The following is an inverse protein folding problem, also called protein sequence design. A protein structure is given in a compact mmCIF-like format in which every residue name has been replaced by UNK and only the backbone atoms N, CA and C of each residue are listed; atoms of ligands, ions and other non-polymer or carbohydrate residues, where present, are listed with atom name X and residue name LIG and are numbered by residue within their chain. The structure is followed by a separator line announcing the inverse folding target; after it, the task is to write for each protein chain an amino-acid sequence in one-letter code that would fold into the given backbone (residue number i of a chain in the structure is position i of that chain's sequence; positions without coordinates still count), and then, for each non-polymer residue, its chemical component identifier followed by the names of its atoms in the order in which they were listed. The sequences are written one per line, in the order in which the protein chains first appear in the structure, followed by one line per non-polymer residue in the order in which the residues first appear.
data_IF_859495219920
#
_entry.id   IF_859495219920
#
_cell.length_a   1.000
_cell.length_b   1.000
_cell.length_c   1.000
_cell.angle_alpha   90.00
_cell.angle_beta   90.00
_cell.angle_gamma   90.00
#
_symmetry.space_group_name_H-M   'P 1'
#
loop_
_entity.id
_entity.type
_entity.pdbx_description
1 polymer ?
#
# COMPACT_ATOMS: atom_id res chain seq x y z
N UNK A 1 -24.65 -12.52 17.96
CA UNK A 1 -25.06 -13.81 17.42
C UNK A 1 -23.48 -14.43 17.36
N UNK A 2 -23.23 -15.72 17.91
CA UNK A 2 -22.46 -16.13 18.38
C UNK A 2 -21.63 -16.39 17.22
N UNK A 3 -20.13 -16.30 17.10
CA UNK A 3 -19.71 -16.55 15.97
C UNK A 3 -19.21 -18.02 15.98
N UNK A 4 -19.46 -18.53 14.65
CA UNK A 4 -18.77 -20.22 14.44
C UNK A 4 -16.87 -19.56 14.34
N UNK A 5 -16.50 -20.49 15.49
CA UNK A 5 -15.20 -20.40 16.32
C UNK A 5 -14.44 -21.87 15.13
N UNK A 6 -13.62 -21.41 14.94
CA UNK A 6 -12.24 -22.43 14.58
C UNK A 6 -11.17 -22.70 15.64
N UNK A 7 -11.41 -23.34 16.38
CA UNK A 7 -10.34 -23.79 17.92
C UNK A 7 -10.93 -22.11 18.69
N UNK A 8 -10.17 -21.32 18.60
CA UNK A 8 -10.39 -20.47 19.79
C UNK A 8 -10.69 -18.59 18.38
N UNK A 9 -9.75 -19.20 17.78
CA UNK A 9 -10.23 -18.32 15.98
C UNK A 9 -11.65 -17.47 15.76
N UNK A 10 -12.05 -16.87 15.78
CA UNK A 10 -13.97 -16.54 15.30
C UNK A 10 -13.49 -16.23 13.25
N UNK A 11 -14.41 -17.24 13.17
CA UNK A 11 -14.70 -17.17 11.82
C UNK A 11 -15.21 -16.40 10.97
N UNK A 12 -15.80 -15.56 11.87
CA UNK A 12 -16.54 -14.13 11.47
C UNK A 12 -16.36 -12.89 12.31
N UNK A 13 -15.75 -12.05 12.07
CA UNK A 13 -15.74 -11.09 13.03
C UNK A 13 -15.73 -9.88 12.16
N UNK A 14 -16.68 -8.91 12.01
CA UNK A 14 -16.97 -7.93 11.11
C UNK A 14 -16.32 -6.71 11.54
N UNK A 15 -15.90 -7.00 12.85
CA UNK A 15 -15.50 -5.72 13.98
C UNK A 15 -14.18 -5.60 13.29
N UNK A 16 -13.32 -6.30 13.01
CA UNK A 16 -11.99 -6.26 12.39
C UNK A 16 -11.70 -5.92 11.01
N UNK A 17 -12.94 -6.00 9.97
CA UNK A 17 -12.85 -5.56 8.83
C UNK A 17 -11.98 -4.52 8.45
N UNK A 18 -12.23 -3.40 9.03
CA UNK A 18 -11.55 -1.88 8.16
C UNK A 18 -10.19 -2.43 9.11
N UNK A 19 -10.01 -2.85 9.97
CA UNK A 19 -8.21 -3.18 10.48
C UNK A 19 -7.72 -4.00 9.54
N UNK A 20 -8.66 -5.27 8.67
CA UNK A 20 -7.80 -6.01 7.78
C UNK A 20 -7.86 -5.67 6.14
N UNK A 21 -8.82 -4.54 5.97
CA UNK A 21 -8.54 -4.08 4.88
C UNK A 21 -7.93 -2.66 4.68
N UNK A 22 -7.53 -1.77 5.83
CA UNK A 22 -6.46 -1.06 5.85
C UNK A 22 -4.87 -1.36 5.74
N UNK A 23 -4.82 -2.83 6.75
CA UNK A 23 -3.67 -3.84 6.41
C UNK A 23 -3.00 -4.26 4.95
N UNK A 24 -3.95 -5.13 4.81
CA UNK A 24 -4.25 -5.31 3.03
C UNK A 24 -3.66 -4.25 2.22
N UNK A 25 -4.44 -3.35 2.31
CA UNK A 25 -4.00 -1.93 1.38
C UNK A 25 -2.36 -1.27 1.81
N UNK A 26 -1.84 -1.46 2.83
CA UNK A 26 -0.96 -1.72 3.42
C UNK A 26 0.51 -2.63 2.47
N UNK A 27 -0.13 -3.35 2.80
CA UNK A 27 0.83 -4.82 2.57
C UNK A 27 1.25 -5.02 0.84
N UNK A 28 0.11 -4.35 0.40
CA UNK A 28 -0.06 -4.67 -1.16
C UNK A 28 0.10 -2.99 -1.57
N UNK A 29 0.83 -2.05 -1.56
CA UNK A 29 1.45 -0.93 -1.59
C UNK A 29 2.60 -0.62 -2.23
N UNK A 30 2.83 -1.77 -3.35
CA UNK A 30 4.16 -2.17 -3.52
C UNK A 30 4.21 -1.12 -5.41
N UNK A 31 3.31 0.02 -5.30
CA UNK A 31 3.25 0.84 -6.78
C UNK A 31 4.71 1.47 -6.92
N UNK A 32 5.61 1.64 -5.80
CA UNK A 32 7.04 2.22 -6.08
C UNK A 32 7.84 1.09 -6.47
N UNK A 33 7.55 0.00 -6.71
CA UNK A 33 8.74 -1.38 -7.20
C UNK A 33 7.78 -1.69 -8.42
N UNK A 34 6.88 -0.99 -9.10
CA UNK A 34 6.42 -1.00 -10.77
C UNK A 34 7.54 -0.84 -11.65
N UNK A 35 7.88 0.29 -11.67
CA UNK A 35 8.62 1.11 -12.97
C UNK A 35 9.83 -0.18 -12.64
N UNK A 36 10.24 -0.44 -11.51
CA UNK A 36 11.79 -1.63 -11.39
C UNK A 36 11.61 -2.89 -12.29
N UNK A 37 10.21 -3.21 -11.80
CA UNK A 37 9.07 -4.70 -12.32
C UNK A 37 9.53 -4.62 -13.94
N UNK A 38 8.77 -3.24 -14.31
CA UNK A 38 8.17 -3.07 -15.78
C UNK A 38 9.74 -2.51 -16.83
N UNK A 39 10.44 -2.18 -16.19
CA UNK A 39 11.90 -1.62 -16.32
C UNK A 39 12.60 -2.99 -17.43
N UNK A 40 12.59 -4.24 -16.70
CA UNK A 40 12.86 -5.06 -18.44
C UNK A 40 11.97 -5.61 -19.54
N UNK A 41 10.83 -5.39 -19.07
CA UNK A 41 10.18 -5.67 -20.03
C UNK A 41 9.34 -4.90 -21.37
N UNK A 42 10.79 -4.71 -21.63
CA UNK A 42 11.36 -3.68 -22.38
C UNK A 42 10.52 -4.37 -24.25
N UNK A 43 10.31 -5.46 -24.27
CA UNK A 43 10.27 -5.95 -25.96
C UNK A 43 9.39 -7.15 -25.21
N UNK A 44 8.11 -6.78 -26.08
CA UNK A 44 6.31 -6.88 -25.25
C UNK A 44 5.74 -7.73 -26.23
N UNK A 45 5.65 -8.90 -25.64
CA UNK A 45 4.20 -9.63 -25.93
C UNK A 45 4.09 -10.20 -23.90
N UNK A 46 4.45 -10.79 -23.62
CA UNK A 46 4.27 -11.26 -22.15
C UNK A 46 4.15 -10.70 -21.47
N UNK A 47 4.89 -9.48 -21.20
CA UNK A 47 4.49 -8.14 -20.36
C UNK A 47 3.01 -8.31 -19.23
N UNK A 48 1.94 -7.69 -20.34
CA UNK A 48 0.91 -8.84 -18.79
C UNK A 48 0.95 -9.92 -18.34
N UNK A 49 1.26 -10.74 -19.31
CA UNK A 49 1.52 -12.36 -18.54
C UNK A 49 2.46 -12.55 -17.37
N UNK A 50 3.64 -11.83 -16.81
CA UNK A 50 4.51 -11.82 -16.34
C UNK A 50 4.15 -10.47 -15.11
N UNK A 51 3.05 -9.59 -15.11
CA UNK A 51 2.71 -8.50 -14.21
C UNK A 51 1.70 -9.98 -13.48
N UNK A 52 0.89 -10.18 -14.29
CA UNK A 52 -0.05 -10.99 -13.63
C UNK A 52 0.34 -12.16 -12.76
N UNK A 53 1.45 -12.86 -13.14
CA UNK A 53 1.85 -14.17 -12.41
C UNK A 53 2.77 -13.52 -11.24
N UNK A 54 2.95 -12.56 -11.10
CA UNK A 54 4.28 -11.56 -10.26
C UNK A 54 3.07 -11.63 -8.72
N UNK A 55 1.94 -10.63 -9.49
CA UNK A 55 0.94 -10.17 -8.74
C UNK A 55 0.09 -11.25 -7.63
N UNK A 56 -0.21 -12.27 -8.53
CA UNK A 56 -0.92 -13.19 -8.11
C UNK A 56 0.31 -14.43 -7.50
N UNK A 57 1.20 -14.69 -7.97
CA UNK A 57 2.12 -15.69 -6.93
C UNK A 57 2.29 -14.28 -5.63
N UNK A 58 2.24 -13.56 -5.59
CA UNK A 58 2.76 -12.32 -3.94
C UNK A 58 1.26 -12.46 -3.45
N UNK A 59 0.62 -12.59 -4.14
CA UNK A 59 -1.07 -12.89 -3.08
C UNK A 59 -1.24 -14.18 -2.38
N UNK A 60 -0.57 -15.13 -3.45
CA UNK A 60 -0.97 -16.85 -3.02
C UNK A 60 -0.23 -16.67 -1.40
N UNK A 61 1.46 -16.42 -1.88
CA UNK A 61 2.06 -16.85 -0.95
C UNK A 61 1.84 -15.25 0.37
N UNK A 62 0.89 -14.59 0.44
CA UNK A 62 0.76 -13.65 1.21
C UNK A 62 -0.40 -14.76 2.29
N UNK A 63 -1.58 -14.98 1.79
CA UNK A 63 -2.35 -15.94 1.90
C UNK A 63 -1.62 -17.36 2.14
N UNK A 64 -0.79 -18.12 1.91
CA UNK A 64 -0.14 -18.91 2.70
C UNK A 64 0.50 -19.11 3.60
N UNK A 65 0.94 -17.83 3.97
CA UNK A 65 1.79 -17.46 5.40
C UNK A 65 0.83 -17.13 6.38
N UNK A 66 -0.37 -15.83 6.37
CA UNK A 66 -1.56 -15.83 6.79
C UNK A 66 -2.17 -16.88 7.69
N UNK A 67 -2.36 -18.07 6.84
CA UNK A 67 -3.09 -19.30 6.93
C UNK A 67 -2.43 -20.01 8.01
N UNK A 68 -0.49 -20.48 7.42
CA UNK A 68 0.26 -21.00 8.43
C UNK A 68 0.13 -20.35 10.32
N UNK A 69 0.23 -19.20 10.02
CA UNK A 69 0.57 -18.16 11.37
C UNK A 69 -0.92 -18.74 12.32
N UNK A 70 -1.66 -18.41 11.51
CA UNK A 70 -3.33 -19.00 12.10
C UNK A 70 -3.38 -20.49 12.63
N UNK A 71 -2.87 -21.06 11.80
CA UNK A 71 -2.44 -22.75 11.99
C UNK A 71 -1.68 -22.72 13.13
N UNK A 72 -0.34 -22.02 13.43
CA UNK A 72 0.47 -21.71 14.35
C UNK A 72 0.49 -21.30 15.38
N UNK A 73 -0.37 -20.16 15.73
CA UNK A 73 -0.36 -19.57 16.66
C UNK A 73 -1.67 -18.91 17.07
N UNK A 74 -3.07 -19.65 16.51
CA UNK A 74 -4.13 -19.23 16.48
C UNK A 74 -4.52 -18.00 17.13
N UNK A 75 -5.29 -17.31 18.02
CA UNK A 75 -5.76 -15.96 17.58
C UNK A 75 -4.44 -15.43 19.01
N UNK A 76 -3.29 -16.12 19.35
CA UNK A 76 -2.65 -15.21 19.72
C UNK A 76 -1.67 -14.82 18.94
N UNK A 77 -1.77 -14.37 17.55
CA UNK A 77 -0.23 -13.82 16.37
C UNK A 77 -0.15 -12.34 17.16
N UNK A 78 0.69 -12.14 17.05
CA UNK A 78 1.83 -10.87 17.42
C UNK A 78 1.37 -9.65 16.47
N UNK A 79 1.16 -8.39 16.83
CA UNK A 79 1.29 -7.44 15.74
C UNK A 79 2.90 -7.08 14.68
N UNK A 80 3.59 -8.06 14.97
CA UNK A 80 4.44 -8.19 13.88
C UNK A 80 4.95 -9.60 13.93
N UNK A 81 4.86 -10.63 13.47
CA UNK A 81 4.64 -11.69 12.77
C UNK A 81 6.46 -12.24 12.97
N UNK A 82 7.73 -11.65 13.40
CA UNK A 82 8.70 -12.08 13.58
C UNK A 82 8.59 -12.49 15.74
N UNK A 83 7.96 -11.68 16.24
CA UNK A 83 7.47 -11.40 17.22
C UNK A 83 7.36 -13.36 18.19
N UNK A 84 5.85 -13.64 17.15
CA UNK A 84 6.28 -15.19 17.52
C UNK A 84 7.24 -16.40 17.45
N UNK A 85 8.63 -15.78 16.88
CA UNK A 85 9.14 -16.89 16.72
C UNK A 85 10.23 -16.62 17.58
N UNK A 86 10.27 -15.65 18.79
CA UNK A 86 11.26 -15.50 19.44
C UNK A 86 11.64 -16.60 20.67
N UNK A 87 10.95 -17.91 20.21
CA UNK A 87 11.37 -19.42 21.00
C UNK A 87 12.38 -19.83 20.21
N UNK A 88 12.86 -19.38 19.14
CA UNK A 88 13.38 -19.97 17.81
C UNK A 88 14.97 -19.94 18.34
N UNK A 89 15.80 -20.70 17.49
CA UNK A 89 17.48 -20.68 17.86
C UNK A 89 17.60 -18.86 17.48
N UNK A 90 18.97 -18.62 18.27
CA UNK A 90 19.16 -16.90 18.47
C UNK A 90 19.64 -16.53 17.09
N UNK A 91 20.08 -17.37 16.37
CA UNK A 91 20.79 -17.04 14.69
C UNK A 91 19.23 -16.74 14.10
N UNK A 92 18.38 -17.54 13.99
CA UNK A 92 17.19 -17.42 13.18
C UNK A 92 16.18 -16.55 13.58
N UNK A 93 16.04 -16.21 14.39
CA UNK A 93 15.36 -14.77 15.83
C UNK A 93 16.15 -13.75 15.25
N UNK A 94 17.63 -14.19 15.38
CA UNK A 94 18.32 -12.36 14.56
C UNK A 94 17.59 -11.89 13.36
N UNK A 95 17.89 -13.36 12.15
CA UNK A 95 17.70 -13.04 10.80
C UNK A 95 16.37 -12.66 10.85
N UNK A 96 15.07 -13.56 11.45
CA UNK A 96 13.93 -12.97 11.15
C UNK A 96 13.86 -11.77 11.63
N UNK A 97 14.21 -11.05 12.91
CA UNK A 97 13.98 -10.10 13.39
C UNK A 97 14.55 -9.22 12.43
N UNK A 98 15.81 -8.57 11.54
CA UNK A 98 16.23 -8.04 10.84
C UNK A 98 15.98 -8.02 9.06
N UNK A 99 14.41 -8.40 9.08
CA UNK A 99 13.82 -7.67 8.25
C UNK A 99 13.66 -6.41 7.89
N UNK A 100 13.45 -5.66 8.86
CA UNK A 100 13.03 -4.14 9.07
C UNK A 100 14.69 -3.33 8.54
N UNK A 101 15.57 -4.23 8.37
CA UNK A 101 16.77 -3.81 7.96
C UNK A 101 16.67 -3.36 6.07
N UNK A 102 15.53 -3.83 5.41
CA UNK A 102 15.44 -3.63 4.45
C UNK A 102 14.68 -2.49 4.43
N UNK A 103 14.17 -1.89 5.20
CA UNK A 103 13.54 -0.61 5.38
C UNK A 103 15.03 0.91 4.96
N UNK A 104 16.33 0.48 5.25
CA UNK A 104 17.45 1.17 4.49
C UNK A 104 17.65 1.76 3.71
N UNK A 105 17.29 0.50 2.59
CA UNK A 105 16.93 1.09 0.97
C UNK A 105 15.52 1.95 0.61
N UNK A 106 14.55 1.40 1.42
CA UNK A 106 12.89 2.15 1.20
C UNK A 106 13.18 3.71 1.75
N UNK A 107 13.78 3.73 2.84
CA UNK A 107 13.79 4.65 3.79
C UNK A 107 13.83 6.26 3.13
N UNK A 108 15.16 5.83 2.25
CA UNK A 108 15.70 7.55 1.11
C UNK A 108 15.00 7.45 -0.16
N UNK A 109 14.45 6.16 -0.77
CA UNK A 109 13.38 6.47 -1.46
C UNK A 109 11.90 7.28 -1.68
N UNK A 110 11.29 6.50 -0.14
CA UNK A 110 10.04 7.65 0.27
C UNK A 110 10.07 8.69 0.76
N UNK A 111 11.54 9.19 1.12
CA UNK A 111 12.02 10.35 1.66
C UNK A 111 12.00 11.56 0.28
N UNK A 112 13.02 10.88 -0.38
CA UNK A 112 12.62 12.19 -1.85
C UNK A 112 11.56 12.14 -2.63
N UNK A 113 10.88 10.44 -2.59
CA UNK A 113 9.39 10.92 -2.92
C UNK A 113 8.37 12.18 -2.47
N UNK A 114 8.35 12.06 -1.17
CA UNK A 114 7.74 12.57 0.04
C UNK A 114 7.89 14.57 -0.24
N UNK A 115 9.56 14.37 -0.03
CA UNK A 115 9.72 16.00 -0.39
C UNK A 115 9.40 16.14 -1.75
N UNK A 116 9.34 15.15 -2.97
CA UNK A 116 9.69 16.19 -4.46
C UNK A 116 7.97 16.38 -4.18
N UNK A 117 7.06 15.45 -3.87
CA UNK A 117 5.34 15.83 -3.71
C UNK A 117 4.99 17.10 -2.75
N UNK A 118 6.13 17.47 -1.75
CA UNK A 118 5.86 18.62 -0.97
C UNK A 118 5.95 20.01 -2.06
N UNK A 119 7.50 19.59 -2.04
CA UNK A 119 7.63 20.76 -3.45
C UNK A 119 6.82 20.89 -4.55
N UNK A 120 6.38 20.13 -5.09
CA UNK A 120 5.05 19.72 -5.95
C UNK A 120 3.87 20.80 -5.89
N UNK A 121 3.51 20.15 -4.29
CA UNK A 121 2.34 20.84 -3.98
C UNK A 121 2.30 22.29 -3.14
N UNK A 122 3.54 22.65 -2.69
CA UNK A 122 3.90 24.11 -2.34
C UNK A 122 4.03 25.44 -3.86
N UNK A 123 3.91 24.27 -5.14
CA UNK A 123 4.36 24.99 -6.43
C UNK A 123 5.79 25.45 -6.96
N UNK A 124 6.42 24.78 -5.77
CA UNK A 124 8.50 24.83 -5.40
C UNK A 124 9.36 24.33 -6.28
N UNK A 125 10.03 24.63 -6.66
CA UNK A 125 11.13 23.95 -8.22
C UNK A 125 12.04 23.42 -7.25
N UNK A 126 11.82 21.72 -7.59
CA UNK A 126 12.65 20.31 -7.73
C UNK A 126 13.84 21.03 -6.60
N UNK A 127 14.34 19.99 -6.40
CA UNK A 127 15.69 19.92 -5.46
C UNK A 127 16.81 19.75 -6.54
N UNK A 128 17.72 20.59 -6.98
CA UNK A 128 19.32 19.54 -7.94
C UNK A 128 20.11 19.05 -6.55
N UNK A 129 20.12 17.94 -6.92
CA UNK A 129 21.22 17.03 -5.85
C UNK A 129 22.79 17.70 -5.94
N UNK A 130 23.42 18.08 -7.50
CA UNK A 130 24.57 18.81 -7.25
C UNK A 130 24.37 20.09 -6.83
N UNK A 131 23.25 20.86 -6.85
CA UNK A 131 23.42 21.89 -6.54
C UNK A 131 23.81 22.56 -5.03
N UNK A 132 23.59 23.77 -4.31
CA UNK A 132 23.60 24.66 -3.50
C UNK A 132 22.85 23.76 -2.28
N UNK A 133 23.70 23.70 -1.40
CA UNK A 133 22.32 23.36 0.19
C UNK A 133 21.59 24.17 0.39
N UNK A 134 20.50 24.88 0.16
CA UNK A 134 19.80 26.19 0.67
C UNK A 134 18.94 25.63 1.29
N UNK A 135 18.53 27.03 2.34
CA UNK A 135 17.29 26.46 3.59
C UNK A 135 16.11 25.76 3.17
N UNK A 136 15.55 26.27 2.03
CA UNK A 136 14.77 25.26 1.18
C UNK A 136 14.93 23.77 0.84
N UNK A 137 15.88 23.65 0.45
CA UNK A 137 16.59 22.02 0.48
C UNK A 137 16.42 21.32 1.68
N UNK A 138 17.35 22.07 2.78
CA UNK A 138 16.96 21.76 4.26
C UNK A 138 15.99 21.33 4.54
N UNK A 139 15.01 21.98 4.61
CA UNK A 139 13.58 22.18 5.42
C UNK A 139 12.67 21.39 4.69
N UNK A 140 12.93 20.76 3.58
CA UNK A 140 12.25 20.15 2.35
C UNK A 140 12.90 18.76 2.42
N UNK A 141 13.64 18.29 3.06
CA UNK A 141 14.49 17.40 3.24
C UNK A 141 13.93 16.86 4.85
N UNK A 142 13.97 17.69 5.71
CA UNK A 142 14.39 17.55 7.08
C UNK A 142 12.48 17.23 7.28
N UNK A 143 11.72 17.51 6.75
CA UNK A 143 10.00 17.12 7.31
C UNK A 143 9.92 15.88 6.67
N UNK A 144 10.05 14.74 5.19
CA UNK A 144 10.28 13.57 5.39
C UNK A 144 10.51 12.85 6.68
N UNK A 145 12.02 13.84 7.34
CA UNK A 145 12.56 12.88 8.51
C UNK A 145 12.16 13.14 9.98
N UNK A 146 12.05 13.89 9.88
CA UNK A 146 11.82 14.62 11.44
C UNK A 146 9.64 14.22 11.87
N UNK A 147 9.18 14.31 10.45
CA UNK A 147 8.03 14.27 11.06
C UNK A 147 7.41 12.67 11.27
N UNK A 148 8.18 11.57 10.37
CA UNK A 148 7.94 10.32 11.00
C UNK A 148 8.08 9.96 12.54
N UNK A 149 9.49 10.51 13.18
CA UNK A 149 9.88 10.36 14.30
C UNK A 149 9.24 11.15 15.50
N UNK A 150 8.63 12.25 15.23
CA UNK A 150 7.93 13.23 16.03
C UNK A 150 6.28 11.95 16.33
N UNK A 151 5.89 11.62 15.00
CA UNK A 151 5.39 10.55 15.15
C UNK A 151 5.45 9.01 16.17
N UNK A 152 6.83 8.58 15.85
CA UNK A 152 7.07 7.53 16.36
C UNK A 152 7.25 7.39 17.97
N UNK A 153 7.85 8.89 18.03
CA UNK A 153 8.11 9.23 19.81
C UNK A 153 6.69 9.68 20.50
N UNK A 154 5.26 10.09 19.54
CA UNK A 154 4.40 10.61 20.34
C UNK A 154 3.41 9.11 20.43
N UNK A 155 3.37 7.75 19.71
CA UNK A 155 2.84 6.89 19.21
C UNK A 155 3.43 5.68 19.38
N UNK A 156 3.36 4.29 19.73
CA UNK A 156 3.64 3.45 18.89
C UNK A 156 2.68 2.30 18.70
N UNK A 157 1.24 2.77 18.51
CA UNK A 157 0.02 2.29 18.12
C UNK A 157 0.56 2.51 16.51
N UNK A 158 1.13 1.42 15.81
CA UNK A 158 1.15 1.24 14.73
C UNK A 158 -0.13 1.05 14.17
N UNK A 159 -1.23 0.54 14.54
CA UNK A 159 -2.65 0.31 14.29
C UNK A 159 -3.36 1.48 13.68
N UNK A 160 -3.07 2.63 14.40
CA UNK A 160 -3.77 3.76 14.34
C UNK A 160 -3.03 4.45 13.69
N UNK A 161 -1.88 4.58 13.32
CA UNK A 161 -1.51 5.53 11.84
C UNK A 161 -2.05 4.34 10.62
N UNK A 162 -2.27 3.20 10.63
CA UNK A 162 -2.45 2.29 9.48
C UNK A 162 -4.23 2.73 9.20
N UNK A 163 -4.63 2.54 10.26
CA UNK A 163 -6.01 3.06 10.04
C UNK A 163 -6.07 5.08 9.51
N UNK A 164 -5.79 4.97 9.54
CA UNK A 164 -5.52 6.60 9.50
C UNK A 164 -4.81 6.66 7.79
N UNK A 165 -3.71 6.25 7.35
CA UNK A 165 -2.80 6.51 6.06
C UNK A 165 -3.71 5.84 5.22
N UNK A 166 -3.35 4.43 5.21
CA UNK A 166 -4.12 3.34 4.93
C UNK A 166 -5.21 2.90 4.62
N UNK A 167 -6.43 2.73 5.30
CA UNK A 167 -7.90 2.86 5.75
C UNK A 167 -8.58 3.90 4.67
N UNK A 168 -8.00 5.13 4.78
CA UNK A 168 -8.45 6.53 4.25
C UNK A 168 -7.32 7.06 2.53
N UNK A 169 -6.57 7.51 3.13
CA UNK A 169 -5.55 7.62 1.70
C UNK A 169 -5.40 6.77 0.68
N UNK A 170 -4.56 5.24 1.36
CA UNK A 170 -4.56 4.37 1.12
C UNK A 170 -5.40 3.79 -0.14
N UNK A 171 -6.71 3.51 0.44
CA UNK A 171 -7.86 2.97 -0.43
C UNK A 171 -8.42 4.00 -1.17
N UNK A 172 -8.54 5.14 -1.16
CA UNK A 172 -8.85 6.08 -2.32
C UNK A 172 -7.67 6.27 -3.04
N UNK A 173 -6.83 5.50 -3.02
CA UNK A 173 -5.29 5.69 -3.95
C UNK A 173 -6.23 4.81 -4.56
N UNK A 174 -5.91 3.11 -4.38
CA UNK A 174 -5.89 2.23 -4.79
C UNK A 174 -6.98 2.01 -5.67
N UNK A 175 -8.43 2.08 -4.75
CA UNK A 175 -9.62 1.97 -5.30
C UNK A 175 -9.86 3.26 -6.43
N UNK A 176 -9.81 4.39 -5.83
CA UNK A 176 -10.75 5.85 -6.91
C UNK A 176 -9.73 6.42 -7.91
N UNK A 177 -8.72 6.16 -7.64
CA UNK A 177 -7.41 7.14 -8.37
C UNK A 177 -7.76 6.68 -9.44
N UNK A 178 -7.47 4.92 -9.88
CA UNK A 178 -7.50 4.47 -11.29
C UNK A 178 -8.41 4.82 -11.95
N UNK A 179 -9.77 4.97 -11.36
CA UNK A 179 -10.85 5.07 -12.23
C UNK A 179 -10.66 6.85 -12.59
N UNK A 180 -10.36 7.96 -11.96
CA UNK A 180 -10.34 8.49 -12.25
C UNK A 180 -9.11 9.33 -13.26
N UNK A 181 -7.80 8.10 -13.17
CA UNK A 181 -7.03 8.50 -14.15
C UNK A 181 -7.34 7.90 -15.46
N UNK A 182 -8.24 7.02 -15.43
CA UNK A 182 -9.08 6.02 -16.62
C UNK A 182 -10.22 7.03 -17.66
N UNK A 183 -10.52 7.97 -16.69
CA UNK A 183 -11.59 8.91 -17.14
C UNK A 183 -10.99 10.34 -17.43
N UNK A 184 -9.97 10.54 -17.38
CA UNK A 184 -9.24 11.75 -17.57
C UNK A 184 -8.36 11.26 -18.52
N UNK A 185 -7.66 10.44 -18.50
CA UNK A 185 -6.41 9.78 -19.95
C UNK A 185 -7.71 9.94 -21.04
N UNK A 186 -8.97 9.18 -21.07
CA UNK A 186 -9.58 9.24 -22.17
C UNK A 186 -10.27 10.41 -22.40
N UNK A 187 -10.72 11.35 -21.86
CA UNK A 187 -11.08 12.72 -22.11
C UNK A 187 -9.82 13.58 -22.72
N UNK A 188 -8.60 13.38 -22.77
CA UNK A 188 -7.05 14.12 -22.89
C UNK A 188 -6.61 13.29 -24.04
N UNK A 189 -7.18 12.33 -24.71
CA UNK A 189 -6.78 11.65 -25.43
C UNK A 189 -5.70 12.39 -26.68
N UNK A 190 -4.44 13.04 -27.07
CA UNK A 190 -4.27 14.10 -27.40
C UNK A 190 -4.54 13.91 -29.68
N UNK A 191 -4.71 14.62 -30.22
CA UNK A 191 -5.36 14.78 -31.45
C UNK A 191 -4.97 13.65 -31.98
N UNK A 192 -3.41 13.82 -32.29
CA UNK A 192 -2.52 12.87 -32.41
C UNK A 192 -2.68 11.50 -32.42
N UNK A 193 -3.29 11.20 -31.25
CA UNK A 193 -3.33 9.61 -30.78
C UNK A 193 -4.81 9.38 -31.19
N UNK A 194 -5.84 10.08 -31.79
CA UNK A 194 -7.12 9.68 -32.08
C UNK A 194 -7.24 9.19 -33.05
N UNK A 195 -7.57 7.97 -33.13
CA UNK A 195 -7.96 6.93 -34.37
C UNK A 195 -6.57 5.55 -34.33
N UNK A 196 -5.34 5.58 -32.92
CA UNK A 196 -4.75 4.49 -32.69
C UNK A 196 -5.74 3.44 -31.64
N UNK A 197 -5.93 2.07 -32.32
CA UNK A 197 -6.24 1.21 -32.27
C UNK A 197 -4.97 0.66 -30.94
N UNK A 198 -5.64 0.88 -29.20
CA UNK A 198 -4.83 0.20 -28.32
C UNK A 198 -5.30 -0.95 -28.16
N UNK A 199 -4.55 -2.27 -28.53
CA UNK A 199 -5.14 -3.44 -29.10
C UNK A 199 -5.32 -4.19 -27.52
N UNK A 200 -4.74 -3.69 -25.95
CA UNK A 200 -5.22 -3.42 -25.06
C UNK A 200 -6.07 -2.66 -24.60
N UNK A 201 -7.30 -2.53 -24.84
CA UNK A 201 -8.08 -2.10 -24.43
C UNK A 201 -8.80 -2.65 -23.08
N UNK A 202 -8.47 -1.91 -21.79
CA UNK A 202 -8.89 -2.57 -20.70
C UNK A 202 -10.44 -2.91 -20.64
N UNK A 203 -10.85 -4.32 -20.11
CA UNK A 203 -11.98 -4.57 -19.56
C UNK A 203 -12.66 -3.73 -18.68
N UNK A 204 -12.25 -2.98 -17.88
CA UNK A 204 -12.29 -2.12 -16.41
C UNK A 204 -13.07 -0.78 -17.16
N UNK A 205 -13.31 -0.68 -18.51
CA UNK A 205 -13.35 0.67 -18.91
C UNK A 205 -14.95 1.15 -19.24
N UNK A 206 -15.96 -0.26 -18.23
CA UNK A 206 -17.20 0.21 -18.88
C UNK A 206 -18.03 1.15 -17.42
N UNK A 207 -18.56 1.58 -17.63
CA UNK A 207 -19.61 2.11 -16.58
C UNK A 207 -19.77 1.26 -15.29
N UNK A 208 -20.22 0.07 -15.79
CA UNK A 208 -20.93 -0.93 -14.67
C UNK A 208 -19.40 -1.19 -13.73
N UNK A 209 -18.29 -1.42 -14.28
CA UNK A 209 -17.12 -1.55 -13.54
C UNK A 209 -16.81 -0.05 -12.31
N UNK A 210 -16.67 0.75 -13.25
CA UNK A 210 -16.47 2.27 -12.81
C UNK A 210 -17.61 2.41 -11.26
N UNK A 211 -18.85 1.97 -11.76
CA UNK A 211 -20.04 2.40 -10.59
C UNK A 211 -19.73 1.32 -9.22
N UNK A 212 -19.53 -0.12 -9.78
CA UNK A 212 -18.54 -1.55 -8.53
C UNK A 212 -18.07 -0.62 -7.74
N UNK A 213 -16.66 0.37 -8.65
CA UNK A 213 -15.81 0.39 -7.67
C UNK A 213 -16.00 1.21 -6.54
N UNK A 214 -16.53 2.30 -7.01
CA UNK A 214 -17.13 3.66 -6.37
C UNK A 214 -18.24 3.22 -5.49
N UNK A 215 -18.88 2.02 -5.30
CA UNK A 215 -19.72 1.72 -4.51
C UNK A 215 -19.40 1.04 -3.37
N UNK A 216 -18.25 0.32 -4.06
CA UNK A 216 -17.45 -0.29 -2.95
C UNK A 216 -16.61 0.52 -2.20
N UNK A 217 -15.73 1.11 -2.51
CA UNK A 217 -14.65 2.18 -1.91
C UNK A 217 -15.92 3.37 -1.23
N UNK A 218 -16.98 3.39 -1.54
CA UNK A 218 -17.78 4.87 -0.53
C UNK A 218 -18.19 3.21 0.63
N UNK A 219 -18.55 2.36 0.30
CA UNK A 219 -19.19 1.71 1.42
C UNK A 219 -17.96 1.23 2.58
N UNK A 220 -16.91 1.28 1.70
CA UNK A 220 -15.80 0.85 2.48
C UNK A 220 -15.24 2.21 3.21
N UNK A 221 -15.23 2.99 2.94
CA UNK A 221 -15.10 4.51 3.66
C UNK A 221 -16.20 4.89 4.71
N UNK A 222 -17.38 4.63 4.05
CA UNK A 222 -18.59 4.74 4.99
C UNK A 222 -18.04 3.54 6.47
N UNK A 223 -17.73 2.39 6.16
CA UNK A 223 -17.72 1.31 7.29
C UNK A 223 -16.85 2.18 8.21
N UNK A 224 -15.76 2.00 7.79
CA UNK A 224 -14.17 2.75 8.19
C UNK A 224 -14.71 3.78 9.46
N UNK A 225 -15.24 4.83 8.51
CA UNK A 225 -15.33 5.80 9.16
C UNK A 225 -16.53 5.85 10.79
N UNK A 226 -17.88 5.07 10.67
CA UNK A 226 -18.27 4.40 11.33
C UNK A 226 -18.06 3.56 12.65
N UNK A 227 -16.78 2.96 12.12
CA UNK A 227 -16.08 2.16 13.60
C UNK A 227 -14.83 2.66 13.83
N UNK A 228 -14.84 3.79 13.60
CA UNK A 228 -14.00 4.71 13.64
C UNK A 228 -14.33 6.23 15.08
N UNK A 229 -15.62 6.26 14.61
CA UNK A 229 -16.13 6.95 15.92
C UNK A 229 -17.16 6.17 16.71
N UNK A 230 -17.59 5.06 16.44
CA UNK A 230 -18.48 4.62 17.35
C UNK A 230 -18.19 2.94 17.39
N UNK A 231 -16.97 2.76 17.63
CA UNK A 231 -16.35 1.54 18.26
C UNK A 231 -14.77 1.94 18.80
#
# INVERSE_FOLDING_TARGET
AGAIVWGDVPLANAAGLPDLFANAVLAFMVHHSLPGILAPLKEQNDAPKAMRTAIVGGYFTYVVLGAAMLWAFGSHVDQLACLNFGSLPHVITVFLCSYPLMLLSVYPIVSISLRNNLLNFLGLAPIDPKGAIDLKSVLATAVPVVFPLCVAYVTSNVQFIVKIFAGYFGLSLMMLMPCVLLQQARRHIPAAQQGLEFPLRSPWGSTTVRAVILVCWFGMVLFNTYRFLFA
#
